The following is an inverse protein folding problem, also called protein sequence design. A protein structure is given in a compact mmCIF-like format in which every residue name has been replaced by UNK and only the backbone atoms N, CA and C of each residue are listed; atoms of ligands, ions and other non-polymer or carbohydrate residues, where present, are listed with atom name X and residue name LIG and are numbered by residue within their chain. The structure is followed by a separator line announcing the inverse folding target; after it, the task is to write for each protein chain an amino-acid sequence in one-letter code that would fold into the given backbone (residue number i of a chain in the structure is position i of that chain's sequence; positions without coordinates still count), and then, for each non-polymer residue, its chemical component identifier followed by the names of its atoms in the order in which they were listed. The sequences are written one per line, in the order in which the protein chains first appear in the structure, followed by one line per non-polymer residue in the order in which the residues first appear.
data_IF_086589097687
#
_entry.id   IF_086589097687
#
_cell.length_a   1.000
_cell.length_b   1.000
_cell.length_c   1.000
_cell.angle_alpha   90.00
_cell.angle_beta   90.00
_cell.angle_gamma   90.00
#
_symmetry.space_group_name_H-M   'P 1'
#
loop_
_entity.id
_entity.type
_entity.pdbx_description
1 polymer ?
#
# COMPACT_ATOMS: atom_id res chain seq x y z
N UNK A 1 -13.41 14.62 -20.73
CA UNK A 1 -12.30 14.49 -19.74
C UNK A 1 -11.81 13.70 -19.89
N UNK A 2 -10.29 13.27 -20.62
CA UNK A 2 -9.39 11.93 -20.68
C UNK A 2 -8.95 11.39 -18.90
N UNK A 3 -9.89 10.67 -18.53
CA UNK A 3 -10.04 10.10 -16.71
C UNK A 3 -8.56 8.93 -17.63
N UNK A 4 -7.22 9.53 -17.60
CA UNK A 4 -6.12 8.89 -17.53
C UNK A 4 -6.43 7.90 -15.92
N UNK A 5 -6.75 6.58 -16.13
CA UNK A 5 -6.47 5.75 -15.21
C UNK A 5 -4.84 5.34 -14.68
N UNK A 6 -4.09 6.42 -14.15
CA UNK A 6 -3.02 6.35 -13.76
C UNK A 6 -2.72 5.29 -12.83
N UNK A 7 -1.99 4.65 -13.51
CA UNK A 7 -1.22 3.07 -12.66
C UNK A 7 0.43 3.28 -12.45
N UNK A 8 0.91 3.51 -11.44
CA UNK A 8 2.31 3.20 -11.25
C UNK A 8 2.37 2.19 -10.83
N UNK A 9 3.85 1.15 -12.13
CA UNK A 9 4.45 -0.13 -11.51
C UNK A 9 6.07 -0.39 -11.71
N UNK A 10 6.21 -1.24 -11.07
CA UNK A 10 7.63 -1.79 -11.08
C UNK A 10 8.01 -1.85 -12.29
N UNK A 11 7.04 -2.33 -12.94
CA UNK A 11 7.35 -3.17 -14.97
C UNK A 11 5.96 -3.22 -14.69
N UNK A 12 6.03 -3.58 -16.47
CA UNK A 12 4.69 -4.49 -17.04
C UNK A 12 4.39 -5.42 -16.10
N UNK A 13 2.93 -5.82 -16.35
CA UNK A 13 2.17 -7.05 -15.05
C UNK A 13 2.87 -8.32 -15.49
N UNK A 14 3.29 -8.13 -16.48
CA UNK A 14 3.84 -9.61 -17.13
C UNK A 14 5.40 -9.67 -16.48
N UNK A 15 6.48 -9.13 -16.49
CA UNK A 15 7.44 -8.74 -15.82
C UNK A 15 7.42 -8.82 -14.32
N UNK A 16 6.34 -8.70 -13.83
CA UNK A 16 5.80 -8.77 -12.48
C UNK A 16 6.09 -10.56 -11.74
N UNK A 17 6.78 -10.52 -10.39
CA UNK A 17 6.74 -11.65 -9.63
C UNK A 17 5.24 -11.25 -8.74
N UNK A 18 4.63 -10.57 -8.45
CA UNK A 18 3.38 -10.44 -7.51
C UNK A 18 2.78 -9.12 -8.44
N UNK A 19 1.31 -8.99 -8.73
CA UNK A 19 0.72 -8.06 -9.28
C UNK A 19 -1.21 -8.47 -8.41
N UNK A 20 -1.13 -7.53 -7.51
CA UNK A 20 -2.56 -7.63 -7.51
C UNK A 20 -3.47 -6.11 -7.26
N UNK A 21 -4.68 -5.90 -7.75
CA UNK A 21 -5.56 -4.62 -8.25
C UNK A 21 -7.37 -4.57 -7.58
N UNK A 22 -7.06 -3.84 -6.71
CA UNK A 22 -8.70 -3.75 -6.05
C UNK A 22 -8.92 -2.51 -5.99
N UNK A 23 -10.17 -2.76 -6.12
CA UNK A 23 -11.31 -1.06 -6.15
C UNK A 23 -12.21 -1.41 -5.57
N UNK A 24 -12.84 -0.16 -4.76
CA UNK A 24 -14.02 -0.20 -4.24
C UNK A 24 -14.92 1.59 -4.41
N UNK A 25 -15.70 1.22 -4.67
CA UNK A 25 -16.55 2.68 -4.82
C UNK A 25 -16.61 3.06 -3.57
N UNK A 26 -16.23 4.87 -3.83
CA UNK A 26 -15.95 5.64 -2.69
C UNK A 26 -17.19 6.28 -2.28
N UNK A 27 -18.68 6.45 -1.03
CA UNK A 27 -19.23 7.29 -0.88
C UNK A 27 -19.15 8.92 -1.35
N UNK A 28 -18.10 9.08 -0.88
CA UNK A 28 -17.16 10.78 -0.68
C UNK A 28 -16.71 11.01 -1.82
N UNK A 29 -16.24 12.45 -2.05
CA UNK A 29 -14.73 12.62 -2.49
C UNK A 29 -14.29 12.63 -1.67
N UNK A 30 -12.75 12.06 -1.74
CA UNK A 30 -11.38 12.57 -1.04
C UNK A 30 -10.34 12.36 -1.59
N UNK A 31 -8.83 12.76 -1.07
CA UNK A 31 -7.51 12.41 -1.86
C UNK A 31 -7.25 11.10 -1.53
N UNK A 32 -6.37 11.02 -2.27
CA UNK A 32 -5.63 9.59 -2.17
C UNK A 32 -4.91 9.41 -0.50
N UNK A 33 -4.53 10.49 -0.06
CA UNK A 33 -2.98 10.75 1.21
C UNK A 33 -4.35 10.33 1.94
N UNK A 34 -5.64 11.36 1.96
CA UNK A 34 -6.65 11.03 2.94
C UNK A 34 -7.00 9.16 2.84
N UNK A 35 -7.52 8.59 2.23
CA UNK A 35 -8.03 7.57 2.00
C UNK A 35 -6.65 6.70 2.71
N UNK A 36 -5.24 6.56 2.42
CA UNK A 36 -3.96 6.12 3.22
C UNK A 36 -4.69 6.31 4.77
N UNK A 37 -4.19 7.84 5.60
CA UNK A 37 -4.42 8.23 6.05
C UNK A 37 -5.58 7.09 7.21
N UNK A 38 -6.78 6.81 6.67
CA UNK A 38 -7.96 6.30 7.19
C UNK A 38 -7.60 4.55 6.99
N UNK A 39 -6.71 4.74 5.96
CA UNK A 39 -6.32 2.52 6.25
C UNK A 39 -5.58 2.55 6.91
N UNK A 40 -4.62 3.16 7.26
CA UNK A 40 -3.83 2.86 7.96
C UNK A 40 -3.80 3.61 9.28
N UNK A 41 -4.73 4.52 9.86
CA UNK A 41 -4.62 5.09 11.55
C UNK A 41 -4.79 4.01 12.59
N UNK A 42 -5.20 2.39 12.17
CA UNK A 42 -5.64 1.84 13.79
C UNK A 42 -4.99 0.75 13.07
N UNK A 43 -3.66 0.14 12.74
CA UNK A 43 -3.38 -1.17 12.58
C UNK A 43 -3.77 -2.13 13.46
N UNK A 44 -4.78 -2.93 13.31
CA UNK A 44 -5.01 -4.43 14.22
C UNK A 44 -4.08 -5.12 14.99
N UNK A 45 -4.91 -5.71 16.11
CA UNK A 45 -3.06 -5.99 16.70
C UNK A 45 -2.39 -7.43 15.88
N UNK A 46 -2.93 -7.79 15.27
CA UNK A 46 -2.32 -9.17 14.28
C UNK A 46 -1.77 -8.36 12.92
N UNK A 47 -2.11 -7.10 12.64
CA UNK A 47 -1.25 -6.71 11.57
C UNK A 47 -0.17 -6.25 11.98
N UNK A 48 0.47 -5.66 13.27
CA UNK A 48 1.26 -4.81 14.18
C UNK A 48 2.05 -6.72 14.36
N UNK A 49 1.74 -7.84 14.93
CA UNK A 49 2.38 -8.89 15.25
C UNK A 49 2.66 -9.25 13.96
N UNK A 50 2.40 -8.88 12.78
CA UNK A 50 2.80 -9.35 11.38
C UNK A 50 3.84 -8.86 10.80
N UNK A 51 4.05 -7.71 11.10
CA UNK A 51 5.07 -6.49 11.27
C UNK A 51 6.26 -6.62 12.28
N UNK A 52 6.12 -6.91 12.65
CA UNK A 52 6.81 -7.81 13.65
C UNK A 52 7.85 -8.68 13.46
N UNK A 53 6.65 -9.93 13.12
CA UNK A 53 7.41 -11.37 12.73
C UNK A 53 8.43 -10.83 11.71
N UNK A 54 7.88 -10.33 10.40
CA UNK A 54 8.22 -9.84 9.52
C UNK A 54 9.33 -9.25 9.69
N UNK A 55 9.87 -8.21 10.44
CA UNK A 55 11.05 -7.13 11.08
C UNK A 55 12.08 -8.21 11.21
N UNK A 56 11.33 -9.15 12.73
CA UNK A 56 12.25 -10.26 13.01
C UNK A 56 13.30 -11.49 11.93
N UNK A 57 12.57 -12.04 10.99
CA UNK A 57 13.08 -12.92 9.96
C UNK A 57 13.94 -12.04 9.43
N UNK A 58 13.14 -10.56 8.52
CA UNK A 58 14.09 -9.90 7.95
C UNK A 58 15.35 -8.73 8.20
N UNK A 59 15.36 -9.16 9.35
CA UNK A 59 16.72 -8.82 10.15
C UNK A 59 17.94 -9.55 10.26
N UNK A 60 17.40 -11.00 10.19
CA UNK A 60 18.23 -11.99 10.32
C UNK A 60 19.16 -12.38 8.41
N UNK A 61 18.30 -11.28 7.64
CA UNK A 61 18.92 -11.53 6.38
C UNK A 61 19.39 -9.78 6.15
N UNK A 62 19.38 -9.50 6.91
CA UNK A 62 20.00 -7.89 6.79
C UNK A 62 18.70 -6.32 6.36
N UNK A 63 17.67 -7.55 6.24
CA UNK A 63 16.50 -6.24 5.36
C UNK A 63 15.81 -5.55 6.84
N UNK A 64 15.35 -4.18 5.83
CA UNK A 64 14.87 -2.74 6.72
C UNK A 64 13.64 -3.09 7.80
N UNK A 65 13.88 -3.04 8.86
CA UNK A 65 12.97 -2.59 9.88
C UNK A 65 11.65 -2.01 9.42
N UNK A 66 10.82 -2.24 9.17
CA UNK A 66 9.87 -1.11 8.78
C UNK A 66 9.10 -0.41 9.62
N UNK A 67 8.79 -1.37 11.29
CA UNK A 67 8.17 -0.60 12.36
C UNK A 67 6.96 -0.87 12.51
N UNK A 68 6.11 -1.06 10.79
CA UNK A 68 4.49 -0.95 10.99
C UNK A 68 4.25 0.61 10.45
N UNK A 69 2.94 1.14 10.53
CA UNK A 69 2.20 2.14 10.19
C UNK A 69 2.28 2.99 11.67
N UNK A 70 2.58 3.85 11.44
CA UNK A 70 3.09 5.25 12.45
C UNK A 70 0.84 5.24 12.76
N UNK A 71 0.10 5.02 12.68
CA UNK A 71 -1.14 5.57 12.84
C UNK A 71 -1.16 6.85 12.94
N UNK A 72 -0.48 7.98 12.68
CA UNK A 72 -0.51 9.44 12.74
C UNK A 72 -0.57 9.78 11.30
N UNK A 73 -1.96 10.72 11.05
CA UNK A 73 -2.28 10.90 9.86
C UNK A 73 -1.30 12.35 9.75
N UNK A 74 -0.76 12.06 8.17
CA UNK A 74 -0.61 13.15 7.64
C UNK A 74 -0.98 14.30 6.56
N UNK A 75 -1.33 15.54 7.29
CA UNK A 75 -1.82 16.85 6.18
C UNK A 75 -1.37 16.46 4.83
N UNK A 76 0.21 16.35 4.80
CA UNK A 76 0.47 16.60 3.48
C UNK A 76 1.47 15.75 3.20
N UNK A 77 2.02 15.26 2.16
CA UNK A 77 3.46 14.45 1.73
C UNK A 77 3.62 14.72 0.30
N UNK A 78 5.37 15.18 0.51
CA UNK A 78 5.74 15.00 -0.85
C UNK A 78 6.50 14.12 -1.48
N UNK A 79 7.23 13.82 -2.68
CA UNK A 79 7.76 13.39 -3.53
C UNK A 79 9.19 13.25 -2.90
N UNK A 80 10.02 12.14 -2.64
CA UNK A 80 11.30 11.90 -1.62
C UNK A 80 10.97 12.16 -0.81
N UNK A 81 10.43 12.32 -0.05
CA UNK A 81 9.66 12.14 1.66
C UNK A 81 9.25 10.76 2.13
N UNK A 82 9.18 10.36 3.49
CA UNK A 82 8.25 9.24 3.84
C UNK A 82 7.59 9.17 4.33
N UNK A 83 6.44 8.47 4.43
CA UNK A 83 5.42 7.65 4.66
C UNK A 83 4.88 6.61 5.25
N UNK A 84 5.38 6.58 6.57
CA UNK A 84 5.80 5.62 7.62
C UNK A 84 6.73 4.91 6.85
N UNK A 85 7.20 3.67 6.19
CA UNK A 85 8.47 3.13 6.02
C UNK A 85 8.31 3.30 4.90
N UNK A 86 7.31 3.94 3.57
CA UNK A 86 7.79 3.89 2.15
C UNK A 86 8.37 5.22 1.75
N UNK A 87 9.08 5.08 1.13
CA UNK A 87 9.45 6.45 -0.25
C UNK A 87 8.13 6.87 -1.01
N UNK A 88 7.44 8.40 -0.67
CA UNK A 88 6.78 8.69 -1.99
C UNK A 88 7.11 8.78 -2.73
N UNK A 89 6.75 8.46 -4.00
CA UNK A 89 7.71 8.48 -5.15
C UNK A 89 6.68 9.33 -6.04
N UNK A 90 5.61 10.00 -5.79
CA UNK A 90 4.52 10.75 -6.05
C UNK A 90 3.48 11.34 -5.35
N UNK A 91 3.07 12.66 -5.35
CA UNK A 91 1.46 12.33 -4.37
C UNK A 91 0.77 13.56 -4.89
N UNK A 92 -0.43 13.61 -5.21
CA UNK A 92 -1.20 14.37 -5.88
C UNK A 92 -2.92 14.01 -5.11
N UNK A 93 -3.78 14.84 -5.46
CA UNK A 93 -4.75 14.41 -4.80
C UNK A 93 -5.95 13.29 -5.18
N UNK A 94 -5.60 13.17 -6.46
CA UNK A 94 -6.20 11.56 -7.08
C UNK A 94 -5.37 10.03 -6.88
N UNK A 95 -4.24 10.93 -6.87
CA UNK A 95 -2.47 9.52 -7.19
C UNK A 95 -1.64 9.83 -5.61
N UNK A 96 -1.81 8.58 -4.81
CA UNK A 96 -0.40 8.67 -4.52
C UNK A 96 0.49 6.90 -4.75
N UNK A 97 1.79 7.44 -4.82
CA UNK A 97 2.89 6.37 -5.61
C UNK A 97 3.86 6.20 -4.63
N UNK A 98 3.87 5.04 -3.43
CA UNK A 98 4.33 4.37 -2.64
C UNK A 98 5.93 3.61 -3.01
N UNK A 99 7.18 3.30 -2.52
CA UNK A 99 7.81 2.30 -2.90
C UNK A 99 8.79 1.92 -1.90
N UNK A 100 9.17 0.75 -1.50
CA UNK A 100 10.07 0.26 -0.71
C UNK A 100 11.27 -0.78 -1.56
N UNK A 101 12.27 -0.21 -1.34
CA UNK A 101 13.70 -0.89 -1.91
C UNK A 101 14.46 -1.42 -1.34
N UNK A 102 14.20 -3.05 -1.17
CA UNK A 102 14.99 -3.48 -0.01
C UNK A 102 16.11 -5.03 -1.31
N UNK A 103 16.73 -5.62 -0.27
CA UNK A 103 17.75 -6.36 -0.53
C UNK A 103 16.71 -7.71 -1.71
N UNK A 104 15.81 -8.33 -0.73
CA UNK A 104 14.93 -9.28 -1.39
C UNK A 104 13.76 -9.35 -2.36
N UNK A 105 13.33 -7.93 -2.32
CA UNK A 105 12.35 -7.41 -3.11
C UNK A 105 12.21 -5.78 -3.18
N UNK A 106 11.69 -5.78 -4.05
CA UNK A 106 11.20 -4.21 -4.58
C UNK A 106 9.50 -4.16 -4.53
N UNK A 107 8.73 -3.28 -3.86
CA UNK A 107 7.91 -3.02 -4.01
C UNK A 107 7.06 -1.89 -4.35
N UNK A 108 6.07 -1.84 -5.35
CA UNK A 108 5.31 -0.41 -5.51
C UNK A 108 3.77 -0.43 -4.84
N UNK A 109 3.49 0.50 -4.37
CA UNK A 109 2.34 0.52 -4.38
C UNK A 109 1.18 1.68 -4.97
N UNK A 110 0.56 1.99 -5.60
CA UNK A 110 -0.21 2.92 -6.45
C UNK A 110 -1.96 2.91 -5.74
N UNK A 111 -1.97 4.02 -5.46
CA UNK A 111 -3.04 4.30 -4.70
C UNK A 111 -3.66 5.33 -5.56
N UNK A 112 -5.00 5.32 -6.07
CA UNK A 112 -5.41 6.28 -7.28
C UNK A 112 -6.79 5.91 -7.07
N UNK A 113 -7.82 7.49 -7.16
CA UNK A 113 -9.10 7.76 -7.20
C UNK A 113 -9.13 8.27 -8.88
N UNK A 114 -10.08 7.40 -8.97
CA UNK A 114 -10.74 7.95 -10.97
C UNK A 114 -12.39 7.43 -10.55
N UNK A 115 -13.42 8.93 -10.85
CA UNK A 115 -14.99 8.84 -10.86
C UNK A 115 -15.10 7.79 -9.29
N UNK A 116 -14.79 8.46 -8.39
CA UNK A 116 -14.92 7.59 -6.64
C UNK A 116 -14.25 6.53 -6.70
N UNK A 117 -14.20 5.52 -7.60
CA UNK A 117 -13.41 4.10 -7.64
C UNK A 117 -12.30 4.98 -7.04
N UNK A 118 -11.67 3.67 -6.18
CA UNK A 118 -10.49 4.27 -5.72
C UNK A 118 -10.10 2.85 -5.66
N UNK A 119 -8.65 2.74 -6.06
CA UNK A 119 -8.27 1.13 -6.79
C UNK A 119 -6.51 1.76 -6.15
N UNK A 120 -5.96 0.06 -5.26
CA UNK A 120 -4.68 0.10 -4.94
C UNK A 120 -4.20 -0.52 -5.76
N UNK A 121 -3.23 -0.50 -6.55
CA UNK A 121 -2.09 -1.48 -7.19
C UNK A 121 -0.96 -1.75 -6.60
N UNK A 122 -0.63 -3.02 -6.45
CA UNK A 122 0.41 -3.69 -6.09
C UNK A 122 1.27 -4.19 -6.46
N UNK A 123 2.43 -4.11 -6.96
CA UNK A 123 3.49 -4.36 -7.75
C UNK A 123 5.04 -4.51 -6.85
N UNK A 124 5.72 -6.30 -7.12
CA UNK A 124 6.03 -6.45 -6.39
C UNK A 124 7.09 -7.24 -7.22
N UNK A 125 8.72 -6.85 -7.22
CA UNK A 125 10.06 -7.78 -8.10
C UNK A 125 10.58 -8.47 -7.02
N UNK A 126 10.99 -9.83 -7.03
CA UNK A 126 11.62 -10.54 -5.94
C UNK A 126 13.27 -10.41 -6.55
N UNK A 127 14.11 -10.23 -6.03
CA UNK A 127 15.87 -10.35 -6.04
C UNK A 127 16.59 -11.86 -5.96
N UNK A 128 15.95 -12.74 -5.48
CA UNK A 128 16.32 -13.57 -4.68
C UNK A 128 15.42 -14.72 -4.17
N UNK A 129 16.05 -15.96 -3.78
CA UNK A 129 14.96 -17.23 -3.71
C UNK A 129 14.53 -16.83 -2.17
N UNK A 130 15.07 -16.11 -1.70
CA UNK A 130 14.42 -15.87 -0.10
C UNK A 130 13.48 -14.88 -0.71
N UNK A 131 13.24 -13.84 -1.44
CA UNK A 131 12.47 -12.91 -2.21
C UNK A 131 11.42 -13.57 -2.31
N UNK A 132 11.51 -14.40 -3.33
CA UNK A 132 10.46 -15.53 -4.14
C UNK A 132 9.81 -16.43 -2.68
N UNK A 133 10.45 -17.07 -1.81
CA UNK A 133 9.79 -18.08 -1.27
C UNK A 133 9.17 -17.04 0.32
N UNK A 134 9.68 -16.12 0.62
CA UNK A 134 8.64 -14.65 1.26
C UNK A 134 7.44 -14.13 1.08
N UNK A 135 7.22 -14.10 -0.76
CA UNK A 135 6.17 -13.57 -1.32
C UNK A 135 4.79 -15.15 -1.30
N UNK A 136 5.15 -16.07 -0.89
CA UNK A 136 4.26 -17.39 -0.90
C UNK A 136 3.15 -17.04 0.25
N UNK A 137 3.63 -17.00 1.90
CA UNK A 137 2.77 -16.77 2.57
C UNK A 137 2.54 -14.87 2.42
N UNK A 138 2.93 -14.51 2.00
CA UNK A 138 3.05 -12.73 2.43
C UNK A 138 1.81 -12.46 1.10
N UNK A 139 1.99 -13.00 0.17
CA UNK A 139 0.92 -12.41 -1.40
C UNK A 139 -0.69 -12.44 -1.33
N UNK A 140 -0.79 -13.80 -0.52
CA UNK A 140 -1.74 -14.17 -0.03
C UNK A 140 -2.45 -12.84 1.10
N UNK A 141 -1.55 -13.31 2.47
CA UNK A 141 -2.12 -12.64 3.62
C UNK A 141 -2.05 -10.67 2.91
N UNK A 142 -1.29 -10.32 1.85
CA UNK A 142 -1.93 -8.74 1.34
C UNK A 142 -2.82 -8.88 0.55
N UNK A 143 -3.40 -9.73 -0.12
CA UNK A 143 -4.54 -9.80 -1.03
C UNK A 143 -5.84 -9.38 0.59
N UNK A 144 -6.02 -10.12 1.56
CA UNK A 144 -6.61 -10.12 2.77
C UNK A 144 -6.65 -8.42 3.62
N UNK A 145 -5.39 -8.44 3.44
CA UNK A 145 -5.28 -6.93 4.24
C UNK A 145 -5.88 -5.63 3.60
N UNK A 146 -5.35 -5.59 1.86
CA UNK A 146 -6.19 -4.70 1.01
C UNK A 146 -7.42 -4.87 1.23
N UNK A 147 -8.29 -6.39 1.21
CA UNK A 147 -10.07 -5.93 1.36
C UNK A 147 -10.16 -5.74 2.54
N UNK A 148 -9.58 -5.84 3.96
CA UNK A 148 -9.90 -5.50 5.07
C UNK A 148 -9.75 -3.91 5.06
N UNK A 149 -9.02 -3.33 4.05
CA UNK A 149 -8.46 -2.13 4.68
C UNK A 149 -9.65 -1.01 3.55
N UNK A 150 -9.89 -1.72 2.10
CA UNK A 150 -11.00 -0.77 1.72
C UNK A 150 -12.22 -1.08 1.94
N UNK A 151 -12.97 -2.51 2.75
CA UNK A 151 -14.01 -2.06 3.51
C UNK A 151 -13.67 -0.99 4.81
N UNK A 152 -12.74 -1.40 5.15
CA UNK A 152 -13.05 -0.42 6.39
C UNK A 152 -13.18 1.12 6.04
N UNK A 153 -12.13 1.62 4.80
CA UNK A 153 -12.55 3.37 4.05
C UNK A 153 -13.85 3.29 3.74
N UNK A 154 -14.32 2.59 3.03
CA UNK A 154 -15.77 2.28 2.57
C UNK A 154 -17.01 2.57 3.80
N UNK A 155 -16.55 1.71 4.64
CA UNK A 155 -17.48 1.62 6.25
C UNK A 155 -17.16 3.17 6.80
N UNK A 156 -16.45 3.61 6.87
CA UNK A 156 -15.66 4.91 7.79
C UNK A 156 -16.35 6.09 6.90
N UNK A 157 -16.25 6.26 5.45
CA UNK A 157 -16.87 7.38 4.86
C UNK A 157 -18.70 7.49 4.98
N UNK A 158 -18.92 6.39 4.69
CA UNK A 158 -20.50 5.53 5.21
C UNK A 158 -21.09 6.67 6.36
N UNK A 159 -20.43 6.42 7.37
CA UNK A 159 -20.50 6.85 8.87
C UNK A 159 -20.72 8.25 9.13
N UNK A 160 -19.60 9.32 7.80
CA UNK A 160 -19.23 10.27 7.76
C UNK A 160 -20.44 11.48 7.02
N UNK A 161 -21.56 10.18 6.42
CA UNK A 161 -22.76 11.15 6.11
C UNK A 161 -23.44 10.64 6.19
N UNK A 162 -24.11 10.38 8.08
CA UNK A 162 -24.97 9.93 8.72
C UNK A 162 -24.99 11.39 9.50
#
# INVERSE_FOLDING_TARGET
MVTTNIVHTLGAPTALDYYDRRSVVLPVDITALAAWNIMTAEPGMFMRLAFRIRDRISSLFGVKRIGGFSGSPRISVQAGERLDFFLVEHSAPDVLVLTERDRHLDVMICLSISERVFTITSSVLTHNTFGRLYMLPVGPAHKLIVNSNLRRLKRKLDALQK
#
